data_IF_303411663167
#
_entry.id   IF_303411663167
#
_cell.length_a   1.000
_cell.length_b   1.000
_cell.length_c   1.000
_cell.angle_alpha   90.00
_cell.angle_beta   90.00
_cell.angle_gamma   90.00
#
_symmetry.space_group_name_H-M   'P 1'
#
loop_
_entity.id
_entity.type
_entity.pdbx_description
1 polymer ?
#
# COMPACT_ATOMS: atom_id res chain seq x y z
N UNK A 1 -32.81 15.15 7.40
CA UNK A 1 -32.00 14.98 8.47
C UNK A 1 -31.80 12.93 8.47
N UNK A 2 -32.79 12.33 8.14
CA UNK A 2 -32.73 11.08 8.13
C UNK A 2 -32.22 10.18 6.80
N UNK A 3 -32.54 11.09 5.43
CA UNK A 3 -31.88 11.32 4.65
C UNK A 3 -30.28 11.29 4.77
N UNK A 4 -30.21 12.43 4.76
CA UNK A 4 -28.59 12.87 5.39
C UNK A 4 -28.06 11.85 6.47
N UNK A 5 -28.59 11.00 7.24
CA UNK A 5 -27.61 10.33 8.20
C UNK A 5 -27.74 8.73 7.30
N UNK A 6 -28.73 8.73 5.99
CA UNK A 6 -28.41 7.65 5.57
C UNK A 6 -27.25 7.14 4.44
N UNK A 7 -26.96 8.60 3.67
CA UNK A 7 -25.66 9.16 2.85
C UNK A 7 -24.77 9.05 4.00
N UNK A 8 -24.47 9.75 4.76
CA UNK A 8 -22.99 9.41 5.46
C UNK A 8 -22.94 8.08 6.37
N UNK A 9 -23.68 7.41 6.70
CA UNK A 9 -23.61 6.10 6.91
C UNK A 9 -23.46 4.54 5.46
N UNK A 10 -23.64 5.45 4.50
CA UNK A 10 -23.81 5.06 2.90
C UNK A 10 -22.16 4.95 2.65
N UNK A 11 -21.68 6.70 2.36
CA UNK A 11 -20.43 6.88 2.25
C UNK A 11 -19.34 5.95 3.27
N UNK A 12 -19.61 5.82 4.76
CA UNK A 12 -18.62 4.93 5.62
C UNK A 12 -18.86 3.57 5.39
N UNK A 13 -20.06 3.19 5.06
CA UNK A 13 -19.84 1.70 4.57
C UNK A 13 -19.01 1.54 3.62
N UNK A 14 -19.14 2.45 2.76
CA UNK A 14 -18.31 2.10 0.91
C UNK A 14 -16.67 2.58 1.82
N UNK A 15 -16.17 3.25 2.11
CA UNK A 15 -14.82 3.62 2.84
C UNK A 15 -13.97 2.17 3.41
N UNK A 16 -14.88 1.60 4.90
CA UNK A 16 -14.48 0.61 5.16
C UNK A 16 -14.34 -0.07 4.29
N UNK A 17 -15.29 -0.43 3.11
CA UNK A 17 -15.50 -2.31 2.19
C UNK A 17 -13.66 -1.60 1.42
N UNK A 18 -13.21 -0.49 1.04
CA UNK A 18 -12.48 -0.04 0.69
C UNK A 18 -11.25 -0.12 1.08
N UNK A 19 -10.96 0.18 2.38
CA UNK A 19 -10.17 0.23 3.41
C UNK A 19 -9.67 -1.55 3.65
N UNK A 20 -10.51 -2.38 3.93
CA UNK A 20 -10.37 -3.67 3.58
C UNK A 20 -10.09 -4.07 2.72
N UNK A 21 -10.68 -3.92 1.49
CA UNK A 21 -10.18 -4.47 0.10
C UNK A 21 -8.45 -3.87 -0.01
N UNK A 22 -8.22 -2.80 0.34
CA UNK A 22 -6.59 -1.90 -0.19
C UNK A 22 -6.18 -2.98 0.86
N UNK A 23 -6.25 -3.16 1.96
CA UNK A 23 -5.38 -3.53 3.09
C UNK A 23 -5.04 -5.17 3.29
N UNK A 24 -5.53 -5.76 1.72
CA UNK A 24 -5.69 -7.91 2.25
C UNK A 24 -4.92 -7.43 0.35
N UNK A 25 -3.44 -7.96 0.46
CA UNK A 25 -3.26 -9.14 -0.78
C UNK A 25 -4.01 -9.82 -1.62
N UNK A 26 -4.55 -10.27 -0.66
CA UNK A 26 -5.55 -11.67 -1.15
C UNK A 26 -6.86 -11.13 -1.47
N UNK A 27 -7.21 -10.14 -0.68
CA UNK A 27 -8.94 -9.98 -1.66
C UNK A 27 -8.12 -9.07 -3.48
N UNK A 28 -7.20 -7.95 -2.63
CA UNK A 28 -6.53 -7.89 -4.24
C UNK A 28 -6.58 -8.75 -5.61
N UNK A 29 -5.89 -10.10 -4.68
CA UNK A 29 -5.41 -10.84 -5.97
C UNK A 29 -6.76 -11.73 -6.69
N UNK A 30 -7.79 -12.05 -5.62
CA UNK A 30 -9.05 -12.52 -6.17
C UNK A 30 -9.80 -11.64 -6.77
N UNK A 31 -9.64 -10.15 -6.72
CA UNK A 31 -10.42 -9.12 -7.83
C UNK A 31 -9.62 -9.10 -8.88
N UNK A 32 -8.00 -9.16 -8.96
CA UNK A 32 -7.75 -9.22 -10.23
C UNK A 32 -7.94 -10.65 -10.84
N UNK A 33 -8.04 -12.08 -10.44
CA UNK A 33 -8.69 -13.00 -10.96
C UNK A 33 -10.12 -12.71 -11.68
N UNK A 34 -10.42 -12.17 -10.94
CA UNK A 34 -11.96 -11.92 -10.92
C UNK A 34 -11.99 -11.28 -12.74
N UNK A 35 -11.37 -10.36 -12.77
CA UNK A 35 -11.25 -9.41 -13.86
C UNK A 35 -10.57 -9.42 -15.01
N UNK A 36 -9.95 -10.23 -14.26
CA UNK A 36 -8.99 -10.96 -15.91
C UNK A 36 -8.96 -12.42 -15.65
N UNK A 37 -9.62 -13.04 -16.10
CA UNK A 37 -9.70 -14.56 -16.00
C UNK A 37 -9.22 -15.57 -17.01
N UNK A 38 -8.19 -14.63 -18.05
CA UNK A 38 -7.32 -15.21 -19.17
C UNK A 38 -6.23 -15.27 -18.53
N UNK A 39 -5.84 -14.38 -18.08
CA UNK A 39 -4.22 -14.25 -17.34
C UNK A 39 -4.05 -15.77 -16.65
N UNK A 40 -2.75 -16.39 -17.15
CA UNK A 40 -2.11 -17.63 -16.67
C UNK A 40 -1.16 -17.20 -15.95
N UNK A 41 -0.97 -17.47 -14.97
CA UNK A 41 -0.11 -18.08 -13.74
C UNK A 41 1.11 -18.40 -14.31
N UNK A 42 1.96 -17.88 -14.18
CA UNK A 42 3.67 -18.22 -14.38
C UNK A 42 4.42 -19.23 -13.28
N UNK A 43 5.08 -20.46 -13.37
CA UNK A 43 5.58 -21.01 -12.35
C UNK A 43 6.87 -20.47 -12.16
N UNK A 44 7.61 -20.31 -13.47
CA UNK A 44 8.94 -20.01 -13.63
C UNK A 44 9.20 -18.31 -13.83
N UNK A 45 9.42 -17.81 -12.29
CA UNK A 45 9.95 -16.23 -12.40
C UNK A 45 11.32 -16.33 -11.45
N UNK A 46 11.96 -15.78 -11.88
CA UNK A 46 13.09 -14.99 -10.67
C UNK A 46 13.35 -13.78 -10.47
N UNK A 47 12.91 -13.38 -9.08
CA UNK A 47 13.35 -11.65 -9.06
C UNK A 47 14.86 -11.25 -8.68
N UNK A 48 14.90 -10.04 -9.67
CA UNK A 48 16.24 -9.88 -10.08
C UNK A 48 16.79 -8.52 -9.30
N UNK A 49 15.27 -7.65 -8.75
CA UNK A 49 16.09 -6.71 -8.04
C UNK A 49 14.77 -5.97 -7.03
N UNK A 50 15.30 -5.75 -5.65
CA UNK A 50 14.19 -4.90 -5.42
C UNK A 50 14.69 -3.72 -4.35
N UNK A 51 14.43 -2.71 -5.21
CA UNK A 51 14.66 -1.09 -4.93
C UNK A 51 13.85 -0.21 -3.95
N UNK A 52 14.21 0.13 -2.62
CA UNK A 52 13.09 0.78 -1.75
C UNK A 52 13.46 1.90 -2.03
N UNK A 53 12.92 3.06 -1.69
CA UNK A 53 13.19 4.21 -1.29
C UNK A 53 11.57 5.17 -0.63
N UNK A 54 12.19 6.22 -0.09
CA UNK A 54 11.33 7.35 0.69
C UNK A 54 10.36 8.14 -0.64
N UNK A 55 9.54 8.14 -0.10
CA UNK A 55 8.63 8.82 -1.03
C UNK A 55 7.45 10.17 -0.03
N UNK A 56 7.13 11.00 -0.67
CA UNK A 56 5.99 11.95 0.32
C UNK A 56 4.84 11.88 -0.63
N UNK A 57 4.93 11.30 -1.93
CA UNK A 57 3.49 10.45 -2.60
C UNK A 57 2.60 10.18 -1.49
N UNK A 58 0.64 10.79 -2.07
CA UNK A 58 0.75 11.75 -3.08
C UNK A 58 1.07 13.04 -2.69
N UNK A 59 1.65 13.61 -1.04
CA UNK A 59 1.91 14.81 -1.11
C UNK A 59 3.25 15.37 -1.42
N UNK A 60 3.34 15.98 -2.66
CA UNK A 60 4.48 16.29 -3.24
C UNK A 60 5.69 17.19 -2.22
N UNK A 61 5.09 17.48 -0.91
CA UNK A 61 6.05 18.74 0.08
C UNK A 61 5.81 17.94 1.54
N UNK A 62 6.73 18.23 2.02
CA UNK A 62 6.77 17.93 3.52
C UNK A 62 8.09 16.69 3.72
N UNK A 63 7.70 15.94 4.60
CA UNK A 63 7.93 14.87 5.30
C UNK A 63 7.69 13.70 4.79
N UNK A 64 8.60 12.43 4.67
CA UNK A 64 8.07 11.21 3.96
C UNK A 64 7.24 10.03 4.28
N UNK A 65 6.18 10.23 3.63
CA UNK A 65 4.93 9.22 3.78
C UNK A 65 5.46 8.13 3.97
N UNK A 66 5.63 7.64 3.03
CA UNK A 66 6.55 6.09 2.69
C UNK A 66 7.50 5.65 2.40
N UNK A 67 7.59 4.23 2.32
CA UNK A 67 9.05 3.55 1.93
C UNK A 67 8.23 2.91 1.01
N UNK A 68 8.50 3.26 -0.35
CA UNK A 68 7.99 1.95 -1.31
C UNK A 68 8.64 1.19 -1.97
N UNK A 69 8.54 0.31 -2.29
CA UNK A 69 9.43 -0.83 -3.06
C UNK A 69 8.65 -1.32 -4.46
N UNK A 70 10.04 -1.28 -5.42
CA UNK A 70 9.85 -1.35 -6.58
C UNK A 70 10.56 -3.13 -6.94
N UNK A 71 10.07 -3.04 -7.63
CA UNK A 71 10.41 -5.38 -7.72
C UNK A 71 10.21 -5.23 -9.75
N UNK A 72 12.07 -5.42 -9.76
CA UNK A 72 12.29 -6.01 -11.03
C UNK A 72 11.92 -7.57 -11.11
N UNK A 73 11.70 -8.32 -12.00
CA UNK A 73 11.53 -9.76 -12.35
C UNK A 73 11.84 -10.17 -13.79
N UNK A 74 12.22 -11.45 -13.56
CA UNK A 74 12.50 -12.05 -15.05
C UNK A 74 11.43 -13.13 -15.02
N UNK A 75 10.59 -13.59 -15.92
CA UNK A 75 10.17 -14.88 -16.67
C UNK A 75 9.95 -15.54 -17.83
N UNK A 76 9.67 -16.58 -17.78
CA UNK A 76 10.10 -17.31 -19.34
C UNK A 76 8.91 -17.90 -19.78
N UNK A 77 8.37 -17.33 -20.78
CA UNK A 77 6.29 -17.78 -21.38
C UNK A 77 7.49 -18.05 -22.59
N UNK A 78 6.12 -19.33 -23.40
CA UNK A 78 6.78 -19.51 -24.78
C UNK A 78 8.29 -19.30 -25.47
N UNK A 79 8.64 -20.66 -24.21
CA UNK A 79 10.30 -20.22 -24.79
C UNK A 79 11.03 -18.93 -24.63
N UNK A 80 10.92 -18.10 -24.49
CA UNK A 80 11.63 -16.54 -24.50
C UNK A 80 11.46 -16.49 -22.62
N UNK A 81 12.41 -15.52 -22.29
CA UNK A 81 12.83 -14.89 -21.61
C UNK A 81 12.53 -13.80 -21.76
N UNK A 82 11.79 -12.63 -19.92
CA UNK A 82 11.40 -11.41 -20.64
C UNK A 82 11.90 -11.09 -18.90
N UNK A 83 11.90 -9.28 -18.95
CA UNK A 83 12.21 -8.96 -18.04
C UNK A 83 10.91 -7.74 -17.62
N UNK A 84 10.49 -7.79 -16.59
CA UNK A 84 9.06 -6.62 -16.32
C UNK A 84 10.12 -6.04 -15.12
N UNK A 85 9.22 -5.10 -14.32
CA UNK A 85 9.22 -4.15 -13.59
C UNK A 85 8.02 -3.60 -13.29
N UNK A 86 7.73 -3.65 -11.63
CA UNK A 86 6.39 -2.86 -10.93
C UNK A 86 6.96 -2.36 -10.17
N UNK A 87 6.47 -1.09 -10.36
CA UNK A 87 6.36 -0.11 -9.34
C UNK A 87 5.36 -0.34 -8.17
N UNK A 88 6.03 0.49 -7.14
CA UNK A 88 5.05 0.23 -5.46
C UNK A 88 4.50 -1.10 -5.92
N UNK A 89 5.18 -2.44 -5.90
CA UNK A 89 5.09 -3.11 -5.60
C UNK A 89 4.36 -3.94 -4.20
N UNK A 90 4.99 -3.15 -3.02
CA UNK A 90 5.06 -3.15 -1.82
C UNK A 90 5.27 -1.48 -1.07
N UNK A 91 4.29 -1.29 -0.78
CA UNK A 91 4.12 0.25 0.41
C UNK A 91 4.14 -0.06 1.48
N UNK A 92 4.45 0.84 2.32
CA UNK A 92 4.92 1.09 3.84
C UNK A 92 4.68 2.14 4.10
N UNK A 93 3.14 2.75 4.45
CA UNK A 93 2.84 4.03 4.78
C UNK A 93 2.68 3.95 6.06
N UNK A 94 3.32 5.59 6.62
CA UNK A 94 3.89 6.34 7.87
C UNK A 94 2.26 5.91 8.34
N UNK A 95 2.49 5.52 9.82
CA UNK A 95 1.31 5.59 10.90
C UNK A 95 1.56 6.70 11.96
N UNK A 96 2.54 7.19 12.19
CA UNK A 96 2.76 8.23 13.06
C UNK A 96 3.50 9.25 12.85
N UNK A 97 3.46 10.60 13.07
CA UNK A 97 4.46 11.49 12.88
C UNK A 97 5.67 11.04 12.91
N UNK A 98 5.41 10.93 14.38
CA UNK A 98 7.23 10.37 15.18
C UNK A 98 8.03 9.70 14.56
N UNK A 99 7.64 8.64 13.28
CA UNK A 99 8.13 7.60 12.36
C UNK A 99 9.20 8.10 11.49
N UNK A 100 10.15 7.71 11.10
CA UNK A 100 11.40 8.07 10.15
C UNK A 100 10.89 7.25 8.77
N UNK A 101 11.85 7.98 7.57
CA UNK A 101 11.72 7.06 6.40
C UNK A 101 12.62 5.35 6.37
N UNK A 102 13.90 5.75 7.47
CA UNK A 102 15.08 4.32 7.56
C UNK A 102 14.14 3.30 8.08
N UNK A 103 13.36 3.72 9.41
CA UNK A 103 12.80 3.12 9.89
C UNK A 103 11.75 1.84 8.95
N UNK A 104 10.79 3.35 8.15
CA UNK A 104 9.83 2.37 7.38
C UNK A 104 10.41 1.75 5.88
N UNK A 105 11.74 2.00 5.90
CA UNK A 105 12.60 1.05 5.16
C UNK A 105 12.79 -0.40 4.94
N UNK A 106 13.60 -0.35 6.41
CA UNK A 106 13.65 -1.36 7.26
C UNK A 106 12.52 -2.58 7.42
N UNK A 107 11.40 -2.15 7.53
CA UNK A 107 9.96 -2.51 7.64
C UNK A 107 9.67 -2.86 5.85
N UNK A 108 9.73 -2.52 5.42
CA UNK A 108 9.15 -2.74 4.09
C UNK A 108 10.59 -4.26 3.35
N UNK A 109 11.45 -3.68 4.07
CA UNK A 109 12.36 -5.04 3.47
C UNK A 109 12.10 -6.31 4.20
N UNK A 110 11.65 -6.27 5.64
CA UNK A 110 11.01 -7.07 6.09
C UNK A 110 9.98 -8.08 6.13
N UNK A 111 9.23 -7.38 5.73
CA UNK A 111 8.04 -7.85 5.07
C UNK A 111 8.35 -8.48 3.71
N UNK A 112 8.58 -7.61 2.48
CA UNK A 112 9.46 -8.63 1.38
C UNK A 112 10.02 -9.46 1.34
N UNK A 113 10.70 -9.33 2.57
CA UNK A 113 11.91 -11.02 2.79
C UNK A 113 11.27 -12.28 3.31
N UNK A 114 10.01 -11.60 4.08
CA UNK A 114 8.76 -12.32 4.72
C UNK A 114 7.88 -13.58 3.85
N UNK A 115 7.69 -12.31 2.82
CA UNK A 115 6.80 -12.80 1.64
C UNK A 115 7.71 -13.36 0.57
N UNK A 116 8.72 -13.58 0.53
CA UNK A 116 9.73 -14.39 -0.67
C UNK A 116 9.96 -15.32 0.30
N UNK A 117 10.18 -15.71 1.73
CA UNK A 117 10.96 -17.04 1.89
C UNK A 117 9.56 -17.79 2.31
N UNK A 118 7.77 -17.07 2.29
CA UNK A 118 6.82 -17.69 2.53
C UNK A 118 6.13 -18.70 0.81
N UNK A 119 6.99 -17.95 -0.06
CA UNK A 119 6.60 -18.29 -1.54
C UNK A 119 5.18 -17.52 -2.00
N UNK A 120 5.22 -16.31 -1.65
CA UNK A 120 3.76 -15.55 -1.31
C UNK A 120 3.55 -14.33 -2.33
N UNK A 121 4.38 -15.06 -3.59
CA UNK A 121 5.10 -14.22 -4.85
C UNK A 121 4.59 -14.73 -6.16
N UNK A 122 3.11 -14.18 -6.85
CA UNK A 122 2.94 -15.02 -8.09
C UNK A 122 3.21 -14.19 -9.28
N UNK A 123 3.26 -14.46 -10.68
CA UNK A 123 3.47 -13.97 -11.37
C UNK A 123 2.88 -14.21 -12.40
N UNK A 124 1.78 -13.42 -13.24
CA UNK A 124 0.64 -13.84 -13.95
C UNK A 124 1.32 -13.00 -15.62
N UNK A 125 0.59 -13.56 -16.58
CA UNK A 125 0.63 -13.07 -17.86
C UNK A 125 -0.66 -12.95 -18.55
N UNK A 126 -0.96 -11.81 -19.47
CA UNK A 126 -1.95 -12.07 -20.50
C UNK A 126 -1.34 -12.28 -21.94
N UNK A 127 -2.34 -13.92 -22.27
CA UNK A 127 -1.47 -14.10 -23.37
C UNK A 127 -2.18 -13.24 -24.63
N UNK A 128 -2.92 -12.20 -24.44
CA UNK A 128 -3.43 -11.78 -25.79
C UNK A 128 -2.25 -10.41 -25.65
N UNK A 129 -2.31 -9.58 -24.53
CA UNK A 129 -1.38 -8.19 -24.74
C UNK A 129 0.23 -8.56 -24.09
N UNK A 130 0.44 -9.83 -23.96
CA UNK A 130 2.06 -10.27 -23.21
C UNK A 130 2.40 -9.68 -22.16
N UNK A 131 1.74 -8.81 -21.24
CA UNK A 131 1.69 -8.02 -20.23
C UNK A 131 1.74 -8.81 -19.14
N UNK A 132 2.81 -8.81 -18.37
CA UNK A 132 2.79 -9.43 -17.21
C UNK A 132 2.73 -8.64 -15.78
N UNK A 133 2.45 -9.43 -14.68
CA UNK A 133 1.79 -8.52 -13.29
C UNK A 133 2.34 -9.78 -12.73
N UNK A 134 2.89 -8.63 -11.47
CA UNK A 134 3.47 -9.74 -10.25
C UNK A 134 2.52 -8.91 -8.87
N UNK A 135 1.99 -9.97 -8.42
CA UNK A 135 1.20 -10.00 -6.86
C UNK A 135 1.99 -10.50 -5.78
N UNK A 136 1.42 -10.13 -4.32
CA UNK A 136 1.48 -10.42 -3.66
C UNK A 136 0.01 -11.43 -2.96
N UNK A 137 0.35 -12.47 -2.67
CA UNK A 137 -0.51 -13.77 -2.07
C UNK A 137 -0.77 -13.82 -0.66
N UNK A 138 0.25 -12.89 0.35
CA UNK A 138 0.00 -12.90 1.40
C UNK A 138 -1.28 -13.01 2.16
N UNK A 139 -2.03 -13.73 3.39
CA UNK A 139 -2.77 -13.78 3.57
C UNK A 139 -2.96 -12.92 5.00
N UNK A 140 -3.88 -12.22 5.53
CA UNK A 140 -4.48 -11.19 6.16
C UNK A 140 -4.42 -9.88 5.83
N UNK A 141 -4.67 -8.78 6.80
CA UNK A 141 -5.15 -7.45 6.54
C UNK A 141 -3.60 -6.87 6.93
N UNK A 142 -2.75 -6.01 6.18
CA UNK A 142 -1.80 -5.15 6.46
C UNK A 142 -2.36 -3.48 6.05
N UNK A 143 -2.95 -3.08 7.49
CA UNK A 143 -3.50 -1.59 7.24
C UNK A 143 -2.81 -0.75 6.40
N UNK A 144 -1.58 -0.78 6.98
CA UNK A 144 0.16 -0.05 6.78
C UNK A 144 0.52 0.31 5.11
N UNK A 145 -0.73 -0.65 4.46
CA UNK A 145 -0.11 -0.94 3.39
C UNK A 145 -1.41 -0.57 2.45
N UNK A 146 -2.47 0.27 3.04
CA UNK A 146 -3.26 0.41 2.46
C UNK A 146 -3.00 2.30 2.35
N UNK A 147 -2.86 2.42 0.98
CA UNK A 147 -3.02 4.43 1.01
C UNK A 147 -4.27 5.22 2.01
N UNK A 148 -5.05 4.82 2.44
CA UNK A 148 -5.81 5.43 3.54
C UNK A 148 -5.43 5.97 4.51
N UNK A 149 -4.53 5.01 5.05
CA UNK A 149 -3.55 5.54 6.41
C UNK A 149 -3.11 6.53 6.12
N UNK A 150 -2.92 7.52 5.30
CA UNK A 150 -2.69 9.00 4.81
C UNK A 150 -3.52 10.16 5.75
N UNK A 151 -4.83 9.17 5.75
CA UNK A 151 -6.13 10.21 6.32
C UNK A 151 -5.79 9.96 7.99
N UNK A 152 -5.39 8.81 8.39
CA UNK A 152 -4.89 8.76 9.85
C UNK A 152 -4.11 9.73 10.25
N UNK A 153 -2.94 10.36 9.18
CA UNK A 153 -1.98 11.16 9.63
C UNK A 153 -2.41 12.27 9.74
N UNK A 154 -3.45 12.86 8.89
CA UNK A 154 -4.02 13.94 9.10
C UNK A 154 -5.02 14.15 10.04
N UNK A 155 -5.69 13.19 10.19
CA UNK A 155 -6.35 13.43 12.02
C UNK A 155 -5.37 13.48 12.85
N UNK A 156 -3.89 13.13 12.33
CA UNK A 156 -3.76 13.10 14.01
C UNK A 156 -2.70 14.78 13.90
N UNK A 157 -2.30 15.15 12.72
CA UNK A 157 -1.96 16.65 12.60
C UNK A 157 -3.18 17.51 13.14
N UNK A 158 -4.33 17.28 12.84
CA UNK A 158 -5.57 17.98 13.24
C UNK A 158 -5.46 18.26 14.97
N UNK A 159 -5.16 17.11 15.57
CA UNK A 159 -4.87 16.94 17.08
C UNK A 159 -4.20 17.86 17.35
N UNK A 160 -2.78 17.96 16.59
CA UNK A 160 -2.03 18.40 17.44
C UNK A 160 -2.03 19.69 17.40
N UNK A 161 -2.61 20.69 16.75
CA UNK A 161 -2.79 21.75 16.12
C UNK A 161 -3.87 22.34 17.24
N UNK A 162 -4.93 21.44 17.44
CA UNK A 162 -6.06 21.84 18.38
C UNK A 162 -5.11 21.71 19.91
N UNK A 163 -4.46 20.75 20.16
CA UNK A 163 -3.72 20.61 21.49
C UNK A 163 -2.74 22.11 21.64
N UNK A 164 -2.11 22.31 20.55
CA UNK A 164 -1.32 23.53 20.51
C UNK A 164 -2.23 25.32 20.88
N UNK A 165 -3.69 24.96 19.67
CA UNK A 165 -3.97 26.26 20.46
C UNK A 165 -4.52 26.32 21.48
N UNK A 166 -5.20 24.74 22.23
CA UNK A 166 -5.77 24.77 23.53
C UNK A 166 -4.48 25.82 24.96
N UNK A 167 -3.17 25.07 24.27
CA UNK A 167 -1.90 25.75 25.50
C UNK A 167 -1.99 26.83 25.18
N UNK A 168 -2.08 27.28 23.92
CA UNK A 168 -1.79 29.02 23.76
C UNK A 168 -2.93 29.72 24.30
N UNK A 169 -4.37 29.27 24.54
CA UNK A 169 -5.21 29.91 24.94
C UNK A 169 -4.56 29.79 27.05
N UNK A 170 -5.10 28.67 27.48
CA UNK A 170 -4.49 28.82 28.21
C UNK A 170 -3.28 29.55 29.09
N UNK A 171 -2.26 29.54 28.52
CA UNK A 171 -0.93 30.48 28.58
C UNK A 171 -1.45 31.81 28.36
N UNK A 172 -2.11 32.62 27.82
CA UNK A 172 -2.70 33.65 27.20
C UNK A 172 -3.57 34.20 28.34
N UNK A 173 -4.79 33.31 28.66
CA UNK A 173 -5.63 33.66 28.91
C UNK A 173 -5.15 33.44 31.47
N UNK A 174 -3.91 33.39 31.67
CA UNK A 174 -3.28 33.57 32.85
C UNK A 174 -2.57 34.91 33.01
N UNK A 175 -2.15 35.62 31.52
CA UNK A 175 -1.61 36.89 31.80
C UNK A 175 -2.74 37.84 31.45
#
# INVERSE_FOLDING_TARGET
MKLFIKIILSLLAVFLILLVVTSSFNLQLKIFKLLHPDWVELKDYKILDYKIYCSSKPWRRGMDRNARGDIKYQYTYRNATYTSEKEDFLVVYRLFISENCDEMKGQNLSIFNEIKKNNEIKVFISPDTKKSKILITKKGLSFRNSWMINLVLEIQLIFLVLIGLIIYLIVTSKK
#
